data_IF_424551476689
#
_entry.id   IF_424551476689
#
_cell.length_a   1.000
_cell.length_b   1.000
_cell.length_c   1.000
_cell.angle_alpha   90.00
_cell.angle_beta   90.00
_cell.angle_gamma   90.00
#
_symmetry.space_group_name_H-M   'P 1'
#
loop_
_entity.id
_entity.type
_entity.pdbx_description
1 polymer ?
#
# COMPACT_ATOMS: atom_id res chain seq x y z
N UNK A 1 -37.92 5.41 10.75
CA UNK A 1 -36.62 6.25 9.71
C UNK A 1 -35.51 6.28 10.37
N UNK A 2 -35.49 6.87 11.31
CA UNK A 2 -33.79 7.05 12.55
C UNK A 2 -33.03 5.43 12.44
N UNK A 3 -34.21 4.14 12.36
CA UNK A 3 -32.96 2.99 11.96
C UNK A 3 -32.59 2.90 10.53
N UNK A 4 -33.23 3.04 9.57
CA UNK A 4 -32.20 3.22 8.82
C UNK A 4 -31.21 3.76 8.12
N UNK A 5 -30.89 5.24 8.68
CA UNK A 5 -29.56 5.89 9.30
C UNK A 5 -28.86 5.24 9.74
N UNK A 6 -28.56 4.29 10.90
CA UNK A 6 -27.92 3.55 11.83
C UNK A 6 -27.37 2.83 11.13
N UNK A 7 -28.05 2.07 10.04
CA UNK A 7 -27.76 0.85 8.93
C UNK A 7 -27.08 1.12 8.13
N UNK A 8 -27.38 2.41 7.26
CA UNK A 8 -26.14 2.86 6.35
C UNK A 8 -25.07 3.80 7.11
N UNK A 9 -25.16 4.39 8.16
CA UNK A 9 -23.67 4.95 8.64
C UNK A 9 -23.03 3.99 9.36
N UNK A 10 -23.30 2.26 9.15
CA UNK A 10 -22.72 1.28 9.97
C UNK A 10 -22.01 0.87 8.75
N UNK A 11 -22.45 0.31 7.72
CA UNK A 11 -22.18 0.01 6.26
C UNK A 11 -21.09 0.87 5.99
N UNK A 12 -21.14 2.30 5.74
CA UNK A 12 -19.81 3.39 5.39
C UNK A 12 -18.97 2.50 6.18
N UNK A 13 -18.83 2.47 7.81
CA UNK A 13 -17.62 2.21 8.80
C UNK A 13 -16.86 0.95 8.70
N UNK A 14 -17.54 0.25 7.61
CA UNK A 14 -16.82 -1.33 7.42
C UNK A 14 -15.96 -0.98 6.40
N UNK A 15 -15.40 -0.39 5.65
CA UNK A 15 -15.11 0.09 4.33
C UNK A 15 -13.72 0.69 4.41
N UNK A 16 -13.51 1.24 5.57
CA UNK A 16 -12.40 2.14 5.94
C UNK A 16 -11.08 1.78 6.69
N UNK A 17 -11.82 0.22 7.50
CA UNK A 17 -10.56 -0.86 8.53
C UNK A 17 -9.87 -1.50 8.13
N UNK A 18 -10.13 -1.77 6.42
CA UNK A 18 -9.17 -3.13 6.09
C UNK A 18 -7.61 -2.25 6.07
N UNK A 19 -6.80 -1.31 5.47
CA UNK A 19 -5.54 -0.77 5.60
C UNK A 19 -5.10 -0.80 6.88
N UNK A 20 -5.52 0.28 8.26
CA UNK A 20 -5.20 0.30 9.04
C UNK A 20 -5.05 -0.95 9.27
N UNK A 21 -5.05 -2.27 9.70
CA UNK A 21 -4.87 -4.05 10.20
C UNK A 21 -3.51 -4.14 9.41
N UNK A 22 -3.22 -3.55 8.12
CA UNK A 22 -1.51 -3.72 7.31
C UNK A 22 -0.73 -2.96 7.88
N UNK A 23 -1.17 -1.84 8.50
CA UNK A 23 -0.33 -0.96 8.97
C UNK A 23 0.98 -1.28 10.16
N UNK A 24 2.57 -1.77 9.99
CA UNK A 24 3.59 -1.68 10.49
C UNK A 24 4.39 -2.36 10.17
N UNK A 25 5.55 -2.66 10.55
CA UNK A 25 7.24 -3.08 10.42
C UNK A 25 7.26 -4.56 10.19
N UNK A 26 7.47 -5.14 8.92
CA UNK A 26 7.70 -6.46 8.62
C UNK A 26 9.22 -6.77 8.66
N UNK A 27 9.46 -8.44 8.32
CA UNK A 27 10.32 -8.60 7.86
C UNK A 27 10.36 -9.30 6.51
N UNK A 28 10.90 -8.99 5.18
CA UNK A 28 10.40 -9.72 4.11
C UNK A 28 10.99 -10.92 4.20
N UNK A 29 10.48 -11.92 4.34
CA UNK A 29 10.48 -13.55 4.09
C UNK A 29 10.83 -13.74 2.62
N UNK A 30 10.06 -13.53 1.85
CA UNK A 30 9.79 -14.13 0.68
C UNK A 30 9.49 -13.03 -0.61
N UNK A 31 9.72 -13.01 -1.88
CA UNK A 31 9.54 -12.53 -2.96
C UNK A 31 9.45 -13.17 -4.18
N UNK A 32 8.45 -12.93 -4.69
CA UNK A 32 8.22 -14.34 -5.78
C UNK A 32 8.74 -16.02 -5.39
N UNK A 33 8.63 -16.58 -4.44
CA UNK A 33 8.74 -17.69 -3.78
C UNK A 33 10.49 -17.54 -3.42
N UNK A 34 11.26 -16.90 -3.74
CA UNK A 34 12.39 -16.54 -3.25
C UNK A 34 12.79 -15.73 -1.83
N UNK A 35 14.15 -16.61 -1.52
CA UNK A 35 14.21 -15.86 -0.22
C UNK A 35 14.73 -14.41 -0.34
N UNK A 36 14.67 -13.41 0.16
CA UNK A 36 15.07 -11.87 0.34
C UNK A 36 16.17 -11.79 1.16
N UNK A 37 17.29 -11.95 0.81
CA UNK A 37 18.97 -11.54 1.04
C UNK A 37 18.55 -9.81 2.13
N UNK A 38 18.74 -10.54 3.59
CA UNK A 38 18.93 -9.27 4.48
C UNK A 38 20.46 -8.84 4.57
N UNK A 39 20.30 -7.45 4.59
CA UNK A 39 21.50 -6.85 4.83
C UNK A 39 21.78 -6.51 6.15
N UNK A 40 23.35 -5.85 6.52
CA UNK A 40 24.00 -6.00 7.74
C UNK A 40 23.02 -4.98 8.81
N UNK A 41 22.24 -4.21 8.27
CA UNK A 41 21.71 -3.53 9.44
C UNK A 41 20.12 -3.95 9.12
N UNK A 42 19.41 -4.42 10.24
CA UNK A 42 18.29 -5.01 10.13
C UNK A 42 16.77 -3.68 10.15
N UNK A 43 17.10 -2.66 10.53
CA UNK A 43 16.42 -1.71 10.22
C UNK A 43 16.33 -0.64 8.77
N UNK A 44 17.68 -1.32 7.75
CA UNK A 44 17.22 -0.98 7.15
C UNK A 44 16.73 -1.80 5.68
N UNK A 45 16.63 -3.12 6.55
CA UNK A 45 15.92 -4.62 6.17
C UNK A 45 14.41 -4.64 5.95
N UNK A 46 14.18 -3.68 6.54
CA UNK A 46 12.86 -3.51 6.84
C UNK A 46 11.48 -3.34 5.68
N UNK A 47 10.57 -4.15 5.53
CA UNK A 47 9.46 -3.87 4.70
C UNK A 47 8.75 -3.20 5.94
N UNK A 48 8.40 -2.02 5.26
CA UNK A 48 7.36 -0.85 6.32
C UNK A 48 5.75 -0.58 5.47
N UNK A 49 4.91 -0.72 6.15
CA UNK A 49 3.10 -0.75 5.69
C UNK A 49 2.87 0.55 6.77
N UNK A 50 2.58 2.18 5.79
CA UNK A 50 2.38 2.89 6.47
C UNK A 50 1.72 4.27 6.25
N UNK A 51 0.60 5.28 6.89
CA UNK A 51 -0.69 6.08 6.20
C UNK A 51 0.52 7.48 6.10
N UNK A 52 0.40 8.35 5.12
CA UNK A 52 0.77 9.45 5.25
C UNK A 52 0.13 9.99 3.95
N UNK A 53 0.10 11.47 4.66
CA UNK A 53 -0.57 12.16 3.44
C UNK A 53 0.72 13.17 2.60
N UNK A 54 0.28 12.07 1.27
CA UNK A 54 1.58 12.31 0.19
C UNK A 54 1.33 13.96 -0.20
N UNK A 55 2.41 14.53 -0.48
CA UNK A 55 2.41 15.84 -0.85
C UNK A 55 2.72 15.87 -2.00
N UNK A 56 2.49 14.64 -2.70
CA UNK A 56 2.32 14.65 -4.46
C UNK A 56 1.22 14.05 -4.88
N UNK A 57 0.27 13.33 -4.12
CA UNK A 57 -0.72 12.94 -4.97
C UNK A 57 -1.88 14.07 -4.03
N UNK A 58 -2.82 14.03 -5.48
CA UNK A 58 -4.16 14.96 -4.94
C UNK A 58 -5.35 14.35 -5.96
N UNK A 59 -6.43 14.87 -5.19
CA UNK A 59 -7.96 14.62 -5.61
C UNK A 59 -7.66 15.80 -7.15
N UNK A 60 -8.09 14.72 -8.20
CA UNK A 60 -8.35 15.15 -9.51
C UNK A 60 -9.23 16.48 -9.30
N UNK A 61 -10.49 16.16 -8.22
CA UNK A 61 -11.51 17.57 -8.47
C UNK A 61 -11.05 19.08 -8.09
N UNK A 62 -10.68 18.56 -7.00
CA UNK A 62 -10.58 19.60 -5.54
C UNK A 62 -9.37 19.60 -4.91
N UNK A 63 -8.09 18.88 -5.92
CA UNK A 63 -6.76 19.17 -5.95
C UNK A 63 -6.70 19.06 -4.45
N UNK A 64 -7.03 18.38 -3.44
CA UNK A 64 -6.62 18.13 -1.95
C UNK A 64 -5.85 17.36 -1.89
N UNK A 65 -4.51 17.08 -0.73
CA UNK A 65 -4.23 16.03 -0.66
C UNK A 65 -4.62 14.44 -0.17
N UNK A 66 -3.69 13.61 -0.85
CA UNK A 66 -4.98 12.02 -0.60
C UNK A 66 -3.74 11.69 0.63
N UNK A 67 -4.72 11.01 1.36
CA UNK A 67 -4.23 9.94 2.44
C UNK A 67 -4.18 8.75 1.35
N UNK A 68 -2.61 8.25 2.11
CA UNK A 68 -1.86 7.46 1.49
C UNK A 68 -1.78 6.32 2.06
N UNK A 69 -1.53 4.91 2.34
CA UNK A 69 -0.90 4.14 2.34
C UNK A 69 0.45 3.71 1.76
N UNK A 70 1.30 3.81 2.29
CA UNK A 70 2.62 3.14 1.17
C UNK A 70 2.86 2.21 1.97
N UNK A 71 3.11 1.39 1.02
CA UNK A 71 4.04 0.12 1.06
C UNK A 71 4.97 -0.34 0.65
N UNK A 72 5.79 -0.05 1.93
CA UNK A 72 7.61 0.10 0.90
C UNK A 72 8.35 -1.13 1.39
N UNK A 73 7.91 -2.05 0.47
CA UNK A 73 8.42 -3.76 0.45
C UNK A 73 10.22 -3.88 0.50
N UNK A 74 10.60 -3.80 1.13
CA UNK A 74 12.53 -4.29 0.97
C UNK A 74 12.21 -5.40 0.53
N UNK A 75 13.41 -5.63 -0.94
CA UNK A 75 13.40 -6.49 -2.12
C UNK A 75 14.42 -6.94 -2.21
N UNK A 76 15.91 -6.40 -1.14
CA UNK A 76 16.99 -7.40 -1.20
C UNK A 76 18.31 -6.33 -0.75
N UNK A 77 18.90 -6.93 -0.41
CA UNK A 77 20.52 -6.11 -0.19
C UNK A 77 21.28 -6.80 -1.08
N UNK A 78 22.08 -5.24 -1.73
CA UNK A 78 23.21 -5.56 -2.80
C UNK A 78 24.16 -4.46 -2.86
N UNK A 79 25.07 -5.26 -1.82
CA UNK A 79 26.49 -4.18 -1.32
C UNK A 79 26.70 -3.37 -1.99
N UNK A 80 26.82 -1.80 -1.77
CA UNK A 80 25.95 -1.36 0.03
C UNK A 80 24.81 -1.03 -0.54
N UNK A 81 23.76 -1.42 -1.88
CA UNK A 81 22.42 -0.77 -1.68
C UNK A 81 21.56 -1.64 -0.67
N UNK A 82 20.53 -0.84 -0.48
CA UNK A 82 19.16 -1.55 0.18
C UNK A 82 18.13 -1.02 -0.98
N UNK A 83 17.63 -2.59 -1.45
CA UNK A 83 16.44 -2.21 -2.66
C UNK A 83 14.63 -2.49 -1.84
N UNK A 84 14.20 -1.47 -2.32
CA UNK A 84 12.71 -1.15 -2.13
C UNK A 84 11.71 -1.40 -3.28
N UNK A 85 10.70 -1.44 -3.10
CA UNK A 85 9.66 -1.32 -4.11
C UNK A 85 8.35 -0.87 -3.60
N UNK A 86 8.08 0.47 -3.70
CA UNK A 86 7.23 1.44 -2.93
C UNK A 86 5.91 1.44 -3.84
N UNK A 87 4.68 0.92 -3.56
CA UNK A 87 3.54 0.80 -3.80
C UNK A 87 2.53 1.70 -2.92
N UNK A 88 2.62 2.79 -3.50
CA UNK A 88 1.65 3.96 -2.94
C UNK A 88 -0.11 4.23 -3.47
N UNK A 89 -0.96 3.78 -2.48
CA UNK A 89 -2.46 3.43 -2.07
C UNK A 89 -2.83 4.37 -1.91
N UNK A 90 -3.75 4.97 -2.79
CA UNK A 90 -4.67 6.31 -2.23
C UNK A 90 -5.95 5.93 -1.72
N UNK A 91 -5.76 5.68 -0.38
CA UNK A 91 -6.91 5.17 0.58
C UNK A 91 -8.37 5.18 -0.12
N UNK A 92 -9.05 6.52 -0.38
CA UNK A 92 -9.99 6.79 -0.62
C UNK A 92 -10.85 7.11 -2.12
N UNK A 93 -9.64 6.28 -3.04
CA UNK A 93 -9.78 6.25 -4.40
C UNK A 93 -10.29 5.09 -5.05
N UNK A 94 -10.13 3.95 -4.28
CA UNK A 94 -11.06 2.30 -4.88
C UNK A 94 -11.57 1.69 -3.89
N UNK A 95 -11.57 0.36 -3.95
CA UNK A 95 -12.39 -0.45 -3.38
C UNK A 95 -11.80 -1.03 -2.72
N UNK A 96 -12.01 -0.94 -1.50
CA UNK A 96 -11.48 -1.63 0.01
C UNK A 96 -12.50 -3.08 0.25
N UNK A 97 -11.90 -4.40 0.51
CA UNK A 97 -12.80 -4.98 1.13
C UNK A 97 -12.20 -6.08 2.14
N UNK A 98 -13.09 -6.23 2.97
CA UNK A 98 -12.13 -7.17 4.53
C UNK A 98 -12.96 -8.01 4.68
N UNK A 99 -12.52 -9.31 4.51
CA UNK A 99 -13.13 -10.46 5.17
C UNK A 99 -12.06 -11.45 5.78
N UNK A 100 -12.42 -11.82 6.96
CA UNK A 100 -11.41 -13.07 7.35
C UNK A 100 -10.16 -12.66 7.56
N UNK A 101 -9.67 -11.70 7.92
CA UNK A 101 -8.37 -11.52 7.72
C UNK A 101 -7.46 -11.48 6.68
N UNK A 102 -8.42 -11.25 5.55
CA UNK A 102 -7.85 -10.84 4.25
C UNK A 102 -8.59 -9.31 3.74
N UNK A 103 -7.28 -8.77 3.02
CA UNK A 103 -7.32 -7.34 2.86
C UNK A 103 -7.13 -7.42 1.63
N UNK A 104 -8.24 -6.40 0.59
CA UNK A 104 -7.83 -6.82 -0.73
C UNK A 104 -8.51 -5.22 -0.81
N UNK A 105 -7.49 -5.21 -2.49
CA UNK A 105 -7.97 -3.28 -2.61
C UNK A 105 -7.52 -3.24 -4.26
N UNK A 106 -8.44 -2.53 -4.78
CA UNK A 106 -8.53 -2.51 -6.26
C UNK A 106 -8.78 -0.80 -6.71
N UNK A 107 -8.26 -0.45 -7.95
CA UNK A 107 -8.21 0.84 -8.04
C UNK A 107 -7.70 0.72 -9.93
N UNK A 108 -8.51 1.50 -10.24
CA UNK A 108 -7.96 1.78 -11.73
C UNK A 108 -8.60 3.14 -12.27
N UNK A 109 -8.06 4.41 -12.16
CA UNK A 109 -8.43 5.37 -12.02
C UNK A 109 -6.81 6.48 -12.45
N UNK A 110 -7.71 7.44 -12.55
CA UNK A 110 -6.46 8.40 -13.07
C UNK A 110 -6.26 10.06 -11.64
N UNK A 111 -5.25 9.97 -10.82
CA UNK A 111 -5.42 11.05 -9.53
C UNK A 111 -4.37 12.37 -10.51
N UNK A 112 -4.69 13.11 -9.48
CA UNK A 112 -3.51 14.44 -9.51
C UNK A 112 -2.08 13.98 -9.05
N UNK A 113 -1.13 14.44 -9.67
CA UNK A 113 0.36 14.77 -9.54
C UNK A 113 0.89 16.06 -9.22
N UNK A 114 1.21 16.42 -8.14
CA UNK A 114 2.22 17.79 -7.99
C UNK A 114 3.66 17.50 -7.97
N UNK A 115 4.35 17.38 -8.54
CA UNK A 115 5.91 17.32 -8.84
C UNK A 115 6.97 17.83 -7.96
N UNK A 116 7.61 17.98 -7.59
CA UNK A 116 8.76 19.13 -6.97
C UNK A 116 8.96 20.12 -7.33
N UNK A 117 8.82 20.43 -8.74
CA UNK A 117 8.96 21.99 -9.32
C UNK A 117 7.53 22.16 -9.54
N UNK A 118 6.77 22.19 -8.56
CA UNK A 118 4.90 22.38 -8.31
C UNK A 118 4.40 22.38 -9.58
N UNK A 119 4.68 21.53 -10.53
CA UNK A 119 3.65 21.47 -12.17
C UNK A 119 2.87 19.97 -11.51
N UNK A 120 1.89 20.40 -12.18
CA UNK A 120 0.59 19.80 -12.14
C UNK A 120 -0.22 18.67 -12.93
N UNK A 121 -0.25 17.62 -13.07
CA UNK A 121 -0.51 16.63 -14.09
C UNK A 121 -1.27 15.34 -13.45
N UNK A 122 -2.26 14.55 -14.58
CA UNK A 122 -2.45 13.65 -14.20
C UNK A 122 -1.77 12.29 -13.76
N UNK A 123 -1.92 11.31 -13.48
CA UNK A 123 -1.00 9.90 -13.33
C UNK A 123 -1.90 8.92 -13.20
N UNK A 124 -1.67 7.94 -14.12
CA UNK A 124 -2.66 6.35 -14.35
C UNK A 124 -2.28 6.06 -13.01
N UNK A 125 -3.18 4.85 -12.20
CA UNK A 125 -2.83 4.18 -11.10
C UNK A 125 -4.12 3.35 -11.40
N UNK A 126 -3.58 2.15 -11.91
CA UNK A 126 -3.88 1.04 -11.40
C UNK A 126 -3.46 -0.04 -10.53
N UNK A 127 -3.87 -0.51 -9.52
CA UNK A 127 -3.51 -1.35 -8.37
C UNK A 127 -4.66 -2.34 -8.00
N UNK A 128 -4.16 -3.77 -7.94
CA UNK A 128 -4.83 -4.60 -7.50
C UNK A 128 -3.76 -4.82 -6.17
N UNK A 129 -4.57 -5.14 -4.61
CA UNK A 129 -3.80 -5.76 -3.70
C UNK A 129 -4.83 -7.24 -3.13
N UNK A 130 -4.04 -7.75 -2.67
CA UNK A 130 -4.64 -9.10 -2.46
C UNK A 130 -3.85 -9.58 -1.15
N UNK A 131 -3.83 -8.87 -0.07
CA UNK A 131 -3.05 -9.50 0.92
C UNK A 131 -3.64 -10.64 2.29
N UNK A 132 -3.20 -11.40 2.51
CA UNK A 132 -4.37 -12.71 3.74
C UNK A 132 -3.23 -12.82 4.77
N UNK A 133 -3.76 -12.60 6.25
CA UNK A 133 -3.00 -12.74 7.53
C UNK A 133 -3.27 -14.27 7.57
N UNK A 134 -1.90 -14.91 7.70
CA UNK A 134 -1.84 -16.66 8.21
C UNK A 134 -0.72 -16.64 9.65
N UNK A 135 -1.54 -16.15 10.73
CA UNK A 135 -0.78 -16.25 12.09
C UNK A 135 0.19 -14.90 12.09
N UNK A 136 1.54 -14.93 12.23
CA UNK A 136 2.36 -13.74 12.34
C UNK A 136 3.24 -13.23 10.73
N UNK A 137 2.17 -13.90 9.73
CA UNK A 137 2.81 -13.68 8.44
C UNK A 137 1.72 -13.14 7.39
N UNK A 138 2.16 -11.83 6.87
CA UNK A 138 1.29 -11.40 5.59
C UNK A 138 1.71 -11.94 4.43
N UNK A 139 0.69 -12.88 3.81
CA UNK A 139 0.94 -13.49 2.27
C UNK A 139 0.29 -12.91 1.75
N UNK A 140 1.10 -12.70 0.39
CA UNK A 140 -0.02 -11.73 -1.10
C UNK A 140 0.37 -11.43 -2.01
N UNK A 141 -0.39 -10.75 -2.89
CA UNK A 141 -0.29 -9.90 -4.52
C UNK A 141 -0.31 -8.86 -4.50
N UNK A 142 0.79 -8.07 -4.55
CA UNK A 142 1.02 -6.81 -4.80
C UNK A 142 1.32 -6.11 -6.29
N UNK A 143 0.02 -5.48 -6.70
CA UNK A 143 0.16 -4.94 -8.32
C UNK A 143 0.01 -3.75 -7.84
N UNK A 144 1.16 -2.92 -9.12
CA UNK A 144 0.78 -1.45 -9.03
C UNK A 144 1.44 -1.04 -10.69
N UNK A 145 0.64 -0.29 -11.27
CA UNK A 145 1.19 0.03 -12.70
C UNK A 145 1.03 1.94 -12.66
N UNK A 146 2.19 2.42 -13.12
CA UNK A 146 1.66 3.68 -13.41
C UNK A 146 2.61 4.24 -14.98
N UNK A 147 1.78 4.03 -16.07
CA UNK A 147 2.58 4.00 -17.09
C UNK A 147 3.32 6.06 -17.17
N UNK A 148 2.63 7.10 -16.73
CA UNK A 148 3.14 8.64 -16.94
C UNK A 148 3.98 8.59 -16.04
N UNK A 149 3.86 7.38 -14.76
CA UNK A 149 5.13 7.80 -13.83
C UNK A 149 6.44 6.71 -13.94
N UNK A 150 6.38 5.94 -14.84
CA UNK A 150 7.55 4.83 -15.34
C UNK A 150 7.17 3.95 -14.47
N UNK A 151 6.30 3.54 -13.44
CA UNK A 151 6.64 2.88 -12.37
C UNK A 151 5.70 1.52 -12.82
N UNK A 152 6.16 0.24 -12.08
CA UNK A 152 5.66 -1.37 -12.27
C UNK A 152 6.06 -2.18 -11.29
N UNK A 153 4.99 -2.43 -10.82
CA UNK A 153 5.52 -3.90 -9.38
C UNK A 153 4.30 -5.15 -9.70
N UNK A 154 4.92 -6.10 -9.52
CA UNK A 154 4.05 -7.06 -10.13
C UNK A 154 5.14 -7.96 -8.92
N UNK A 155 4.48 -8.27 -8.06
CA UNK A 155 4.76 -9.46 -6.53
C UNK A 155 4.08 -10.02 -5.86
N UNK A 156 4.53 -11.43 -5.77
CA UNK A 156 4.21 -12.21 -4.64
C UNK A 156 4.93 -12.30 -3.02
N UNK A 157 4.44 -11.65 -1.83
CA UNK A 157 4.96 -11.46 -0.65
C UNK A 157 4.71 -12.07 0.39
N UNK A 158 5.19 -12.40 1.03
CA UNK A 158 5.69 -13.41 2.29
C UNK A 158 6.32 -12.27 3.27
N UNK A 159 5.56 -11.75 4.11
CA UNK A 159 6.03 -10.45 5.11
C UNK A 159 5.92 -11.55 6.43
N UNK A 160 6.61 -11.32 7.19
CA UNK A 160 7.13 -11.97 8.74
C UNK A 160 6.38 -10.74 9.83
N UNK A 161 5.71 -10.17 10.58
CA UNK A 161 5.68 -9.15 11.53
C UNK A 161 6.62 -9.27 12.57
N UNK A 162 7.23 -7.92 12.58
CA UNK A 162 8.29 -8.09 13.75
C UNK A 162 8.06 -6.76 14.90
N UNK A 163 7.25 -5.77 14.28
CA UNK A 163 7.33 -4.59 14.93
C UNK A 163 8.51 -3.27 14.31
N UNK A 164 7.95 -2.64 14.62
CA UNK A 164 8.80 -1.31 14.38
C UNK A 164 10.34 -1.00 15.30
N UNK A 165 11.27 -1.03 14.58
CA UNK A 165 12.36 -0.71 15.50
C UNK A 165 12.84 0.99 15.88
#
# INVERSE_FOLDING_TARGET
MKSILLVAALLLSFQSLGYETLVNCYKTVQIDGQDTPQGPFEEMSQTEIYLTKNQYYRELETYKELDTLIISVFNGYHKPWYGFSNIVVPVTKGHWDYSEGRVRFNMDEDIGYQSSNYERYKVDFLINLDLERKGKFLIGKLYFSSVRRGLFYDMEIKLEQKGCL
#
